data_IF_262100584144
#
_entry.id   IF_262100584144
#
_cell.length_a   1.000
_cell.length_b   1.000
_cell.length_c   1.000
_cell.angle_alpha   90.00
_cell.angle_beta   90.00
_cell.angle_gamma   90.00
#
_symmetry.space_group_name_H-M   'P 1'
#
loop_
_entity.id
_entity.type
_entity.pdbx_description
1 polymer ?
#
# COMPACT_ATOMS: atom_id res chain seq x y z
N UNK A 1 -5.09 -20.14 -6.76
CA UNK A 1 -4.57 -19.51 -6.27
C UNK A 1 -5.12 -18.60 -5.35
N UNK A 2 -4.42 -17.54 -5.05
CA UNK A 2 -5.37 -16.21 -3.73
C UNK A 2 -6.18 -15.58 -4.51
N UNK A 3 -6.17 -15.05 -5.50
CA UNK A 3 -6.99 -14.60 -6.46
C UNK A 3 -8.68 -15.15 -7.19
N UNK A 4 -7.99 -16.48 -6.91
CA UNK A 4 -9.15 -17.45 -7.59
C UNK A 4 -10.56 -17.81 -6.74
N UNK A 5 -9.29 -18.18 -4.94
CA UNK A 5 -10.05 -18.28 -4.21
C UNK A 5 -11.16 -16.53 -3.56
N UNK A 6 -10.36 -15.43 -4.29
CA UNK A 6 -10.52 -14.20 -3.93
C UNK A 6 -11.85 -13.23 -4.47
N UNK A 7 -12.25 -14.47 -5.82
CA UNK A 7 -13.04 -14.17 -6.62
C UNK A 7 -14.09 -15.40 -6.72
N UNK A 8 -14.22 -16.53 -6.23
CA UNK A 8 -15.36 -17.55 -6.19
C UNK A 8 -15.89 -16.81 -4.58
N UNK A 9 -15.13 -16.38 -3.49
CA UNK A 9 -15.66 -16.24 -2.55
C UNK A 9 -15.91 -14.91 -1.45
N UNK A 10 -15.89 -13.76 -2.83
CA UNK A 10 -15.89 -12.53 -2.30
C UNK A 10 -16.51 -11.97 -1.32
N UNK A 11 -17.93 -12.64 -0.84
CA UNK A 11 -19.03 -12.21 0.35
C UNK A 11 -18.52 -13.10 1.51
N UNK A 12 -17.97 -13.77 1.62
CA UNK A 12 -17.20 -14.56 3.05
C UNK A 12 -16.04 -13.59 3.01
N UNK A 13 -14.82 -13.17 2.35
CA UNK A 13 -14.02 -12.22 2.47
C UNK A 13 -14.44 -10.52 2.71
N UNK A 14 -15.62 -10.54 2.16
CA UNK A 14 -16.22 -9.33 2.44
C UNK A 14 -16.56 -8.85 3.58
N UNK A 15 -17.82 -10.16 3.89
CA UNK A 15 -18.18 -9.87 5.89
C UNK A 15 -16.77 -10.11 6.31
N UNK A 16 -15.63 -11.01 6.30
CA UNK A 16 -14.40 -10.94 7.27
C UNK A 16 -14.35 -9.96 7.07
N UNK A 17 -14.15 -8.52 6.59
CA UNK A 17 -12.96 -7.51 6.15
C UNK A 17 -13.97 -6.45 6.79
N UNK A 18 -15.72 -6.42 6.79
CA UNK A 18 -16.04 -5.24 7.09
C UNK A 18 -16.27 -5.81 8.56
N UNK A 19 -16.50 -7.05 9.44
CA UNK A 19 -16.56 -7.52 10.92
C UNK A 19 -15.16 -6.47 11.68
N UNK A 20 -14.19 -6.35 10.58
CA UNK A 20 -12.52 -5.69 11.09
C UNK A 20 -12.41 -4.24 10.70
N UNK A 21 -13.69 -3.56 9.89
CA UNK A 21 -13.55 -2.27 9.88
C UNK A 21 -12.75 -1.34 10.96
N UNK A 22 -13.85 -1.43 12.16
CA UNK A 22 -13.40 -0.89 13.55
C UNK A 22 -12.09 -0.86 13.85
N UNK A 23 -11.15 -2.24 13.72
CA UNK A 23 -10.09 -2.75 13.92
C UNK A 23 -8.74 -1.84 12.47
N UNK A 24 -9.60 -2.36 11.57
CA UNK A 24 -9.36 -0.98 10.63
C UNK A 24 -8.95 0.26 10.54
N UNK A 25 -9.68 0.89 10.91
CA UNK A 25 -10.00 2.58 11.31
C UNK A 25 -8.83 2.50 12.55
N UNK A 26 -9.28 1.72 13.77
CA UNK A 26 -8.36 2.43 14.78
C UNK A 26 -6.78 2.09 14.61
N UNK A 27 -6.44 1.19 13.67
CA UNK A 27 -5.45 1.21 12.98
C UNK A 27 -4.26 2.22 11.81
N UNK A 28 -6.10 3.07 11.51
CA UNK A 28 -5.59 3.93 10.28
C UNK A 28 -4.85 4.99 10.41
N UNK A 29 -3.27 5.38 9.78
CA UNK A 29 -2.54 6.43 10.42
C UNK A 29 -2.25 5.98 11.28
N UNK A 30 -1.89 4.71 12.40
CA UNK A 30 -1.03 4.51 12.74
C UNK A 30 -0.20 3.78 12.39
N UNK A 31 1.24 3.57 12.95
CA UNK A 31 2.80 3.13 12.96
C UNK A 31 3.18 3.56 11.18
N UNK A 32 4.40 3.12 11.04
CA UNK A 32 5.32 3.33 10.25
C UNK A 32 5.41 1.98 9.70
N UNK A 33 5.43 2.26 8.28
CA UNK A 33 5.08 0.94 6.69
C UNK A 33 6.03 1.57 6.01
N UNK A 34 6.18 0.86 5.33
CA UNK A 34 7.20 0.56 3.96
C UNK A 34 6.76 0.12 2.93
N UNK A 35 6.79 0.60 1.67
CA UNK A 35 6.50 0.61 0.49
C UNK A 35 7.90 0.05 -0.43
N UNK A 36 7.90 -0.24 -1.37
CA UNK A 36 8.46 -0.50 -2.20
C UNK A 36 8.07 -0.44 -3.70
N UNK A 37 8.67 0.34 -4.61
CA UNK A 37 7.68 0.94 -5.45
C UNK A 37 9.17 1.30 -6.69
N UNK A 38 8.72 0.89 -8.10
CA UNK A 38 9.64 1.02 -9.25
C UNK A 38 8.84 2.14 -10.02
N UNK A 39 8.82 3.67 -10.64
CA UNK A 39 8.26 4.48 -11.32
C UNK A 39 9.11 4.99 -12.04
N UNK A 40 8.80 5.86 -13.03
CA UNK A 40 9.41 6.55 -14.40
C UNK A 40 9.78 8.10 -13.29
N UNK A 41 10.92 8.53 -13.66
CA UNK A 41 11.94 9.35 -12.77
C UNK A 41 10.93 10.64 -13.16
N UNK A 42 9.83 10.98 -13.86
CA UNK A 42 9.47 12.32 -13.56
C UNK A 42 8.63 11.96 -12.42
N UNK A 43 8.09 10.84 -11.92
CA UNK A 43 7.18 10.43 -10.81
C UNK A 43 8.07 10.61 -9.28
N UNK A 44 9.54 10.06 -9.46
CA UNK A 44 10.19 10.24 -8.49
C UNK A 44 10.41 11.30 -8.20
N UNK A 45 10.30 12.37 -8.97
CA UNK A 45 10.87 13.97 -8.70
C UNK A 45 9.14 14.39 -8.21
N UNK A 46 8.46 14.44 -8.53
CA UNK A 46 7.15 14.78 -7.77
C UNK A 46 7.05 14.28 -6.35
N UNK A 47 7.57 12.62 -5.80
CA UNK A 47 7.43 12.34 -4.17
C UNK A 47 8.72 13.41 -3.51
N UNK A 48 9.75 13.45 -4.18
CA UNK A 48 10.93 14.03 -3.59
C UNK A 48 10.94 15.40 -3.04
N UNK A 49 10.28 16.37 -4.37
CA UNK A 49 9.29 17.58 -3.81
C UNK A 49 8.39 17.53 -2.78
N UNK A 50 7.59 16.39 -2.73
CA UNK A 50 6.37 16.56 -1.73
C UNK A 50 7.63 16.56 -0.26
N UNK A 51 8.04 15.41 -0.70
CA UNK A 51 9.22 15.39 1.40
C UNK A 51 9.98 16.38 1.52
N UNK A 52 10.48 17.17 0.45
CA UNK A 52 11.34 18.89 0.48
C UNK A 52 9.84 19.58 0.77
N UNK A 53 8.44 19.31 0.92
CA UNK A 53 7.79 20.87 0.81
C UNK A 53 6.45 20.29 2.18
N UNK A 54 7.13 19.93 3.59
CA UNK A 54 6.04 19.74 4.19
C UNK A 54 4.67 20.20 4.56
N UNK A 55 3.44 19.36 4.62
CA UNK A 55 2.10 19.87 4.56
C UNK A 55 1.35 19.79 3.01
N UNK A 56 2.40 18.80 2.20
CA UNK A 56 1.63 18.42 0.76
C UNK A 56 1.29 16.58 1.06
N UNK A 57 -0.03 16.45 0.58
CA UNK A 57 -0.67 15.12 0.17
C UNK A 57 -0.07 14.67 -1.04
N UNK A 58 0.66 13.73 -0.98
CA UNK A 58 0.53 12.62 -2.01
C UNK A 58 -0.25 11.68 -2.20
N UNK A 59 -0.91 11.68 -3.34
CA UNK A 59 -2.66 10.79 -3.64
C UNK A 59 -1.82 9.83 -4.54
N UNK A 60 -2.68 8.79 -4.12
CA UNK A 60 -2.45 7.58 -4.62
C UNK A 60 -3.32 6.84 -5.14
N UNK A 61 -4.40 6.86 -6.66
CA UNK A 61 -5.69 6.42 -7.06
C UNK A 61 -5.43 4.79 -7.55
N UNK A 62 -4.70 4.09 -6.70
CA UNK A 62 -4.53 2.43 -6.86
C UNK A 62 -4.73 2.04 -5.46
N UNK A 63 -4.86 0.95 -5.42
CA UNK A 63 -4.79 0.00 -4.18
C UNK A 63 -2.97 -0.02 -3.85
N UNK A 64 -2.64 -0.03 -2.66
CA UNK A 64 -0.72 -0.13 -2.19
C UNK A 64 -0.78 -0.98 -1.24
N UNK A 65 0.41 -1.45 -1.28
CA UNK A 65 0.63 -2.46 -0.69
C UNK A 65 1.68 -1.96 0.12
N UNK A 66 1.37 -2.39 2.06
CA UNK A 66 2.87 -1.88 2.46
C UNK A 66 3.10 -2.95 3.41
N UNK A 67 4.83 -2.82 3.87
CA UNK A 67 4.94 -4.30 4.93
C UNK A 67 5.60 -3.00 5.98
N UNK A 68 5.42 -3.63 7.09
CA UNK A 68 6.45 -3.07 8.44
C UNK A 68 7.67 -3.53 8.03
N UNK A 69 8.05 -4.94 7.55
CA UNK A 69 9.68 -4.95 7.23
C UNK A 69 9.92 -4.45 6.13
N UNK A 70 11.15 -3.38 5.89
CA UNK A 70 11.97 -2.79 5.03
C UNK A 70 12.55 -3.70 4.10
N UNK A 71 13.37 -4.84 4.27
CA UNK A 71 13.62 -5.74 3.20
C UNK A 71 12.56 -6.17 2.86
N UNK A 72 11.02 -6.61 3.07
CA UNK A 72 10.23 -7.42 2.69
C UNK A 72 9.61 -6.27 1.57
N UNK A 73 9.33 -5.21 1.86
CA UNK A 73 9.03 -3.29 0.96
C UNK A 73 10.00 -3.62 -0.08
N UNK A 74 11.54 -3.77 0.16
CA UNK A 74 12.98 -3.52 -0.81
C UNK A 74 12.53 -4.50 -2.36
N UNK A 75 11.87 -5.54 -1.59
CA UNK A 75 11.65 -6.82 -2.67
C UNK A 75 10.93 -6.32 -4.22
N UNK A 76 9.78 -5.64 -3.58
CA UNK A 76 9.05 -5.13 -4.60
C UNK A 76 9.49 -4.22 -5.62
N UNK A 77 10.49 -3.33 -4.74
CA UNK A 77 11.46 -2.32 -5.55
C UNK A 77 12.53 -2.95 -6.17
N UNK A 78 12.87 -4.11 -6.24
CA UNK A 78 13.53 -4.53 -7.46
C UNK A 78 13.20 -5.51 -8.27
N UNK A 79 11.71 -5.92 -8.66
CA UNK A 79 11.25 -6.52 -9.42
C UNK A 79 11.22 -6.32 -10.76
N UNK A 80 11.94 -6.23 -11.89
CA UNK A 80 11.68 -6.39 -12.88
C UNK A 80 13.23 -6.13 -13.82
N UNK A 81 13.95 -7.08 -13.47
CA UNK A 81 14.60 -7.92 -14.91
C UNK A 81 13.98 -9.33 -15.05
#
# INVERSE_FOLDING_TARGET
NFYGALRSNVEVFAVEMYSKLQTFKDRFFKGQSYRGLTMATKDIDEYKWAIDNPGTLIEIKTLTSTSVDPKKAYHFARSKK
#
